data_IF_916434281365
#
_entry.id   IF_916434281365
#
_cell.length_a   1.000
_cell.length_b   1.000
_cell.length_c   1.000
_cell.angle_alpha   90.00
_cell.angle_beta   90.00
_cell.angle_gamma   90.00
#
_symmetry.space_group_name_H-M   'P 1'
#
loop_
_entity.id
_entity.type
_entity.pdbx_description
1 polymer ?
#
# COMPACT_ATOMS: atom_id res chain seq x y z
N UNK A 1 -16.32 -21.68 6.39
CA UNK A 1 -16.77 -19.92 6.66
C UNK A 1 -14.76 -19.89 6.13
N UNK A 2 -15.32 -19.56 4.29
CA UNK A 2 -14.28 -18.47 3.27
C UNK A 2 -14.34 -17.27 4.35
N UNK A 3 -12.82 -16.76 4.19
CA UNK A 3 -12.27 -15.80 5.50
C UNK A 3 -12.23 -14.60 4.03
N UNK A 4 -12.30 -13.81 3.92
CA UNK A 4 -11.75 -11.94 2.83
C UNK A 4 -10.39 -12.62 3.60
N UNK A 5 -9.65 -12.65 1.81
CA UNK A 5 -8.23 -12.17 1.88
C UNK A 5 -8.23 -10.92 1.27
N UNK A 6 -6.59 -10.43 1.57
CA UNK A 6 -6.40 -8.43 1.33
C UNK A 6 -5.11 -9.50 0.49
N UNK A 7 -4.34 -8.67 -0.41
CA UNK A 7 -3.74 -8.66 -0.81
C UNK A 7 -2.76 -7.45 -1.30
N UNK A 8 -1.52 -7.26 -1.27
CA UNK A 8 -0.87 -5.77 -1.59
C UNK A 8 0.06 -6.84 -3.14
N UNK A 9 0.32 -5.69 -4.11
CA UNK A 9 0.77 -6.35 -5.28
C UNK A 9 2.86 -5.87 -4.86
N UNK A 10 3.45 -6.55 -5.63
CA UNK A 10 4.46 -5.81 -5.65
C UNK A 10 5.40 -4.95 -5.90
N UNK A 11 6.22 -3.78 -5.86
CA UNK A 11 5.96 -2.78 -7.07
C UNK A 11 8.17 -2.47 -7.16
N UNK A 12 8.25 -2.72 -8.21
CA UNK A 12 9.89 -2.57 -8.59
C UNK A 12 9.83 -1.43 -9.59
N UNK A 13 10.93 -0.89 -9.07
CA UNK A 13 10.68 0.35 -9.83
C UNK A 13 12.19 1.29 -8.76
N UNK A 14 12.85 1.88 -10.25
CA UNK A 14 13.93 2.94 -9.79
C UNK A 14 13.62 3.63 -9.16
N UNK A 15 14.56 3.96 -7.69
CA UNK A 15 14.38 5.28 -6.80
C UNK A 15 14.79 6.51 -7.45
N UNK A 16 15.41 6.67 -8.39
CA UNK A 16 16.37 7.66 -8.99
C UNK A 16 17.52 7.81 -8.02
N UNK A 17 18.21 9.26 -8.37
CA UNK A 17 19.56 9.68 -7.82
C UNK A 17 19.00 11.15 -6.85
N UNK A 18 18.31 11.58 -6.94
CA UNK A 18 17.73 12.67 -6.40
C UNK A 18 16.06 13.13 -5.97
N UNK A 19 16.01 13.19 -4.76
CA UNK A 19 14.67 13.71 -4.24
C UNK A 19 13.72 12.57 -3.62
N UNK A 20 12.34 12.30 -4.61
CA UNK A 20 11.63 11.20 -4.48
C UNK A 20 10.82 10.84 -5.18
N UNK A 21 10.72 9.35 -5.60
CA UNK A 21 10.23 8.93 -6.12
C UNK A 21 8.75 8.03 -5.78
N UNK A 22 7.23 8.13 -6.53
CA UNK A 22 6.32 7.67 -5.74
C UNK A 22 6.29 6.23 -6.64
N UNK A 23 6.10 4.72 -5.55
CA UNK A 23 5.96 3.60 -5.43
C UNK A 23 4.71 3.50 -4.94
N UNK A 24 3.59 3.08 -6.19
CA UNK A 24 2.04 3.13 -5.66
C UNK A 24 2.08 1.67 -5.83
N UNK A 25 1.37 0.84 -4.24
CA UNK A 25 0.77 -0.37 -4.57
C UNK A 25 -0.76 -0.58 -4.19
N UNK A 26 -1.23 -1.46 -5.20
CA UNK A 26 -2.42 -1.84 -5.25
C UNK A 26 -2.92 -2.91 -4.43
N UNK A 27 -3.94 -2.65 -3.04
CA UNK A 27 -4.36 -3.34 -2.14
C UNK A 27 -5.45 -3.74 -2.83
N UNK A 28 -5.42 -4.71 -2.30
CA UNK A 28 -6.67 -5.97 -3.32
C UNK A 28 -7.36 -6.75 -2.18
N UNK A 29 -9.06 -6.53 -2.58
CA UNK A 29 -9.73 -7.77 -1.75
C UNK A 29 -10.23 -8.82 -2.35
N UNK A 30 -10.08 -10.08 -2.33
CA UNK A 30 -10.67 -11.37 -2.86
C UNK A 30 -11.92 -11.32 -3.99
N UNK A 31 -12.74 -10.54 -2.97
CA UNK A 31 -14.17 -10.47 -3.32
C UNK A 31 -14.96 -9.48 -3.20
N UNK A 32 -15.57 -8.75 -4.37
CA UNK A 32 -16.48 -7.95 -3.87
C UNK A 32 -16.83 -7.50 -2.42
N UNK A 33 -16.94 -6.77 -1.78
CA UNK A 33 -17.42 -6.61 -0.62
C UNK A 33 -18.85 -6.13 -0.50
N UNK A 34 -19.65 -6.57 0.15
CA UNK A 34 -21.18 -6.21 0.32
C UNK A 34 -21.46 -4.68 1.15
N UNK A 35 -20.60 -4.67 2.48
CA UNK A 35 -20.28 -3.44 3.23
C UNK A 35 -18.91 -3.08 3.15
N UNK A 36 -18.96 -1.34 3.59
CA UNK A 36 -17.60 -1.18 3.59
C UNK A 36 -16.51 -1.70 4.66
N UNK A 37 -15.40 -1.78 3.85
CA UNK A 37 -14.15 -2.31 4.91
C UNK A 37 -12.65 -1.61 4.83
N UNK A 38 -12.62 -1.30 5.95
CA UNK A 38 -11.71 -0.24 6.57
C UNK A 38 -10.57 -1.29 6.88
N UNK A 39 -9.36 -0.73 6.53
CA UNK A 39 -8.11 -1.06 6.40
C UNK A 39 -6.96 -0.31 6.93
N UNK A 40 -6.07 -0.87 8.04
CA UNK A 40 -5.10 0.70 8.38
C UNK A 40 -4.15 -0.45 7.91
N UNK A 41 -2.69 0.91 7.53
CA UNK A 41 -2.11 0.18 7.04
C UNK A 41 -0.42 1.38 7.88
N UNK A 42 0.60 0.66 7.58
CA UNK A 42 1.87 1.39 8.40
C UNK A 42 2.97 0.60 7.13
N UNK A 43 4.39 1.17 6.99
CA UNK A 43 4.98 0.82 6.63
C UNK A 43 6.04 0.52 7.53
N UNK A 44 7.02 -0.15 7.04
CA UNK A 44 8.06 -0.92 8.64
C UNK A 44 9.22 -0.95 7.51
N UNK A 45 10.49 -0.92 8.40
CA UNK A 45 11.78 -1.22 7.84
C UNK A 45 11.83 -3.09 7.91
N UNK A 46 12.85 -2.78 6.97
CA UNK A 46 13.56 -4.17 6.91
C UNK A 46 14.87 -3.92 6.45
N UNK A 47 15.11 -3.95 5.39
CA UNK A 47 16.39 -3.73 4.37
C UNK A 47 16.22 -1.91 4.32
N UNK A 48 15.09 -1.85 4.05
CA UNK A 48 15.15 -0.44 3.82
C UNK A 48 14.63 0.22 5.32
N UNK A 49 15.30 1.76 5.51
CA UNK A 49 14.61 2.34 6.61
C UNK A 49 14.22 3.69 6.29
N UNK A 50 13.41 4.05 7.26
CA UNK A 50 12.65 5.70 6.94
C UNK A 50 13.57 6.49 8.48
N UNK A 51 13.99 7.45 7.94
CA UNK A 51 13.70 8.67 6.34
C UNK A 51 14.73 8.31 5.56
N UNK A 52 15.87 7.72 6.04
CA UNK A 52 16.72 7.59 4.87
C UNK A 52 16.72 6.95 3.48
N UNK A 53 15.99 5.63 3.22
CA UNK A 53 15.55 5.42 1.67
C UNK A 53 13.97 5.27 1.60
N UNK A 54 13.15 5.91 2.01
CA UNK A 54 11.45 6.27 1.96
C UNK A 54 10.92 7.17 3.18
N UNK A 55 9.93 7.65 3.42
CA UNK A 55 9.21 8.59 3.70
C UNK A 55 8.03 7.78 4.47
N UNK A 56 8.02 7.11 5.85
CA UNK A 56 7.40 6.45 6.61
C UNK A 56 5.83 7.45 6.51
N UNK A 57 5.21 6.02 5.95
CA UNK A 57 3.59 6.51 5.88
C UNK A 57 2.46 5.24 6.17
N UNK A 58 1.38 5.99 6.66
CA UNK A 58 0.96 5.12 7.54
C UNK A 58 -0.63 5.64 7.35
N UNK A 59 -1.82 4.93 7.51
CA UNK A 59 -3.25 5.82 7.34
C UNK A 59 -4.32 4.14 7.13
N UNK A 60 -5.37 5.05 6.90
CA UNK A 60 -6.42 4.21 6.18
C UNK A 60 -6.93 4.26 4.87
N UNK A 61 -7.29 2.45 4.19
CA UNK A 61 -7.83 2.67 3.49
C UNK A 61 -9.25 1.54 3.19
N UNK A 62 -10.11 2.91 2.99
CA UNK A 62 -11.48 2.33 2.61
C UNK A 62 -12.09 1.86 1.52
N UNK A 63 -12.53 0.26 1.35
CA UNK A 63 -13.04 -0.16 0.40
C UNK A 63 -14.54 0.11 0.41
N UNK A 64 -15.40 0.93 -0.29
CA UNK A 64 -16.72 1.20 -0.23
C UNK A 64 -17.23 -0.56 -0.77
N UNK A 65 -18.64 -0.48 -0.67
CA UNK A 65 -19.29 -1.48 -0.78
C UNK A 65 -18.87 -1.76 -2.94
N UNK A 66 -19.03 -2.69 -3.29
CA UNK A 66 -18.46 -2.91 -4.61
C UNK A 66 -16.92 -2.36 -4.70
N UNK A 67 -16.45 -2.47 -4.40
CA UNK A 67 -14.84 -1.70 -4.57
C UNK A 67 -13.87 -2.67 -3.93
N UNK A 68 -13.54 -3.09 -5.16
CA UNK A 68 -12.15 -4.46 -4.76
C UNK A 68 -11.01 -4.19 -4.76
N UNK A 69 -10.47 -2.74 -5.40
CA UNK A 69 -8.95 -2.24 -5.15
C UNK A 69 -9.16 -1.03 -4.52
N UNK A 70 -7.65 -0.53 -3.98
CA UNK A 70 -7.43 0.55 -3.69
C UNK A 70 -5.73 0.62 -3.47
N UNK A 71 -5.31 2.23 -4.15
CA UNK A 71 -4.26 2.20 -3.85
C UNK A 71 -3.48 2.86 -2.59
N UNK A 72 -2.43 2.57 -2.31
CA UNK A 72 -0.95 3.35 -1.43
C UNK A 72 0.49 3.72 -1.95
N UNK A 73 0.29 5.18 -1.70
CA UNK A 73 1.59 6.22 -2.38
C UNK A 73 2.41 6.01 -1.34
N UNK A 74 3.88 5.42 -1.19
CA UNK A 74 4.94 5.76 -0.74
C UNK A 74 5.79 6.20 -1.43
N UNK A 75 6.37 7.54 -0.77
CA UNK A 75 7.52 7.98 -1.74
C UNK A 75 9.05 7.92 -0.94
N UNK A 76 9.53 7.03 -2.32
CA UNK A 76 11.27 6.23 -2.33
C UNK A 76 12.05 7.58 -2.12
N UNK A 77 13.23 7.62 -1.59
CA UNK A 77 14.12 7.97 -2.00
C UNK A 77 15.40 7.90 -2.82
N UNK A 78 16.11 8.48 -3.47
CA UNK A 78 16.75 8.26 -4.52
C UNK A 78 18.22 9.61 -4.20
#
# INVERSE_FOLDING_TARGET
MERCEIKINDVSKKEGNVGTTPFVFTVSLDRSPIDPVTVKYATSNVTATAPSDYIATSGTVVFPSGVQQQTITVLVKG
#
